data_IF_962182562490
#
_entry.id   IF_962182562490
#
_cell.length_a   1.000
_cell.length_b   1.000
_cell.length_c   1.000
_cell.angle_alpha   90.00
_cell.angle_beta   90.00
_cell.angle_gamma   90.00
#
_symmetry.space_group_name_H-M   'P 1'
#
loop_
_entity.id
_entity.type
_entity.pdbx_description
1 polymer ?
#
# COMPACT_ATOMS: atom_id res chain seq x y z
N UNK A 1 -30.43 -13.46 -41.47
CA UNK A 1 -29.21 -13.86 -40.65
C UNK A 1 -29.22 -13.92 -38.98
N UNK A 2 -29.83 -12.73 -38.49
CA UNK A 2 -29.54 -13.12 -37.34
C UNK A 2 -30.41 -13.49 -36.58
N UNK A 3 -31.76 -14.36 -37.39
CA UNK A 3 -32.58 -14.83 -37.02
C UNK A 3 -32.54 -16.32 -37.03
N UNK A 4 -31.69 -16.51 -38.01
CA UNK A 4 -31.65 -18.16 -38.42
C UNK A 4 -30.38 -18.67 -37.25
N UNK A 5 -29.17 -17.49 -37.19
CA UNK A 5 -28.67 -17.88 -35.72
C UNK A 5 -29.15 -18.61 -34.52
N UNK A 6 -30.28 -17.71 -34.13
CA UNK A 6 -31.12 -17.82 -33.13
C UNK A 6 -32.02 -18.93 -32.84
N UNK A 7 -32.30 -19.88 -33.94
CA UNK A 7 -33.11 -21.08 -34.43
C UNK A 7 -32.78 -22.32 -34.14
N UNK A 8 -31.13 -22.43 -33.69
CA UNK A 8 -30.18 -23.46 -33.89
C UNK A 8 -29.75 -23.55 -32.61
N UNK A 9 -29.60 -22.61 -31.59
CA UNK A 9 -29.20 -22.21 -30.27
C UNK A 9 -30.39 -23.01 -29.12
N UNK A 10 -29.53 -24.11 -28.44
CA UNK A 10 -30.25 -24.39 -27.43
C UNK A 10 -30.20 -22.97 -26.11
N UNK A 11 -31.63 -22.97 -25.84
CA UNK A 11 -31.85 -21.93 -24.50
C UNK A 11 -30.84 -22.31 -23.54
N UNK A 12 -30.22 -23.57 -23.05
CA UNK A 12 -29.19 -23.49 -22.02
C UNK A 12 -27.73 -22.32 -22.76
N UNK A 13 -27.65 -23.09 -24.07
CA UNK A 13 -26.53 -21.89 -24.90
C UNK A 13 -27.03 -20.37 -24.42
N UNK A 14 -28.20 -20.11 -25.11
CA UNK A 14 -28.19 -18.34 -24.65
C UNK A 14 -28.44 -18.13 -23.45
N UNK A 15 -28.76 -18.71 -22.11
CA UNK A 15 -28.75 -18.26 -21.21
C UNK A 15 -27.34 -18.14 -20.86
N UNK A 16 -25.86 -19.07 -21.29
CA UNK A 16 -24.96 -19.19 -21.20
C UNK A 16 -24.16 -17.78 -21.29
N UNK A 17 -24.82 -17.20 -22.95
CA UNK A 17 -23.91 -16.45 -23.65
C UNK A 17 -24.61 -15.00 -22.55
N UNK A 18 -25.85 -14.66 -21.94
CA UNK A 18 -26.06 -14.06 -21.39
C UNK A 18 -25.51 -13.94 -20.35
N UNK A 19 -25.44 -14.92 -19.39
CA UNK A 19 -24.69 -14.88 -18.29
C UNK A 19 -22.58 -14.09 -18.31
N UNK A 20 -22.35 -14.83 -19.76
CA UNK A 20 -21.22 -14.20 -20.22
C UNK A 20 -20.69 -13.12 -20.20
N UNK A 21 -21.84 -12.25 -20.69
CA UNK A 21 -21.80 -10.97 -21.07
C UNK A 21 -22.09 -10.37 -19.89
N UNK A 22 -22.86 -10.55 -18.92
CA UNK A 22 -23.55 -9.69 -17.61
C UNK A 22 -21.85 -9.95 -16.91
N UNK A 23 -21.47 -11.27 -16.31
CA UNK A 23 -20.10 -11.45 -15.86
C UNK A 23 -19.01 -10.42 -16.63
N UNK A 24 -19.14 -10.39 -17.65
CA UNK A 24 -18.09 -9.42 -18.22
C UNK A 24 -18.05 -8.06 -17.99
N UNK A 25 -19.67 -7.73 -17.98
CA UNK A 25 -19.85 -6.04 -17.52
C UNK A 25 -19.68 -5.39 -16.16
N UNK A 26 -20.21 -7.02 -15.66
CA UNK A 26 -19.81 -6.82 -13.83
C UNK A 26 -18.12 -6.67 -13.57
N UNK A 27 -17.71 -7.67 -14.16
CA UNK A 27 -16.07 -7.26 -14.17
C UNK A 27 -15.23 -6.09 -14.54
N UNK A 28 -15.81 -5.47 -15.47
CA UNK A 28 -15.57 -3.87 -16.49
C UNK A 28 -16.10 -3.07 -15.19
N UNK A 29 -17.42 -2.82 -14.63
CA UNK A 29 -17.85 -2.21 -13.81
C UNK A 29 -17.10 -2.09 -12.72
N UNK A 30 -16.46 -3.42 -11.94
CA UNK A 30 -15.51 -3.12 -10.26
C UNK A 30 -14.40 -2.89 -10.61
N UNK A 31 -13.60 -3.42 -12.30
CA UNK A 31 -12.55 -2.65 -12.41
C UNK A 31 -12.60 -1.04 -12.47
N UNK A 32 -13.35 -0.65 -12.80
CA UNK A 32 -13.89 0.76 -13.32
C UNK A 32 -13.92 1.39 -11.93
N UNK A 33 -14.74 0.94 -11.21
CA UNK A 33 -15.01 1.58 -9.72
C UNK A 33 -13.91 0.90 -9.06
N UNK A 34 -12.82 0.53 -8.67
CA UNK A 34 -11.59 0.21 -8.11
C UNK A 34 -10.85 1.80 -8.71
N UNK A 35 -10.68 2.06 -10.20
CA UNK A 35 -10.11 3.31 -10.70
C UNK A 35 -10.96 4.63 -10.16
N UNK A 36 -11.72 4.56 -9.59
CA UNK A 36 -12.66 5.88 -9.09
C UNK A 36 -11.44 6.90 -8.02
N UNK A 37 -11.31 7.87 -8.42
CA UNK A 37 -10.36 8.80 -7.02
C UNK A 37 -9.26 8.66 -7.35
N UNK A 38 -8.39 7.75 -8.53
CA UNK A 38 -7.18 7.43 -8.63
C UNK A 38 -6.80 8.25 -9.55
N UNK A 39 -5.39 8.67 -9.84
CA UNK A 39 -4.64 9.16 -11.17
C UNK A 39 -4.72 7.85 -12.03
N UNK A 40 -4.93 6.84 -12.29
CA UNK A 40 -5.56 5.73 -13.07
C UNK A 40 -6.88 6.52 -14.10
N UNK A 41 -7.97 7.10 -13.34
CA UNK A 41 -9.13 7.44 -13.98
C UNK A 41 -8.99 8.48 -14.86
N UNK A 42 -7.85 9.30 -14.44
CA UNK A 42 -7.71 10.51 -15.39
C UNK A 42 -6.60 9.88 -17.08
N UNK A 43 -6.25 9.01 -16.99
CA UNK A 43 -5.78 8.17 -17.70
C UNK A 43 -6.50 7.41 -18.48
N UNK A 44 -7.66 7.09 -18.40
CA UNK A 44 -8.46 6.20 -18.47
C UNK A 44 -9.32 7.13 -20.11
N UNK A 45 -9.61 8.03 -19.10
CA UNK A 45 -10.59 9.25 -19.57
C UNK A 45 -9.76 9.83 -21.03
N UNK A 46 -8.33 10.20 -20.60
CA UNK A 46 -7.73 10.33 -21.86
C UNK A 46 -7.70 9.59 -22.66
N UNK A 47 -7.12 8.10 -22.96
CA UNK A 47 -6.91 6.72 -23.65
C UNK A 47 -9.06 7.13 -24.75
N UNK A 48 -10.02 7.42 -23.51
CA UNK A 48 -11.18 7.13 -24.27
C UNK A 48 -11.29 8.71 -25.50
N UNK A 49 -10.75 9.89 -25.04
CA UNK A 49 -10.96 10.84 -26.13
C UNK A 49 -10.04 10.16 -27.03
N UNK A 50 -9.04 9.84 -26.73
CA UNK A 50 -7.85 9.37 -28.22
C UNK A 50 -8.70 8.37 -29.30
N UNK A 51 -8.80 7.66 -28.24
CA UNK A 51 -10.11 5.95 -29.26
C UNK A 51 -11.12 7.11 -29.93
N UNK A 52 -11.74 8.12 -29.14
CA UNK A 52 -13.41 8.66 -29.95
C UNK A 52 -12.61 9.51 -31.46
N UNK A 53 -11.69 10.33 -30.86
CA UNK A 53 -10.96 11.03 -31.59
C UNK A 53 -10.76 9.97 -33.02
N UNK A 54 -10.11 8.83 -33.36
CA UNK A 54 -9.78 7.94 -34.05
C UNK A 54 -10.78 7.71 -34.70
N UNK A 55 -11.76 7.21 -34.00
CA UNK A 55 -13.25 6.16 -34.94
C UNK A 55 -13.53 7.55 -35.44
N UNK A 56 -14.00 8.92 -34.76
CA UNK A 56 -14.15 10.41 -35.41
C UNK A 56 -13.81 10.41 -36.83
N UNK A 57 -12.60 10.63 -36.93
CA UNK A 57 -11.70 10.75 -38.04
C UNK A 57 -11.81 9.55 -39.11
N UNK A 58 -11.76 8.85 -38.52
CA UNK A 58 -12.48 7.67 -39.76
C UNK A 58 -13.74 8.02 -39.99
N UNK A 59 -14.63 8.12 -39.47
CA UNK A 59 -15.52 8.45 -40.14
C UNK A 59 -15.66 9.12 -40.98
N UNK A 60 -15.31 10.78 -41.08
CA UNK A 60 -15.39 11.56 -41.80
C UNK A 60 -14.37 11.52 -43.41
N UNK A 61 -13.60 10.01 -42.78
CA UNK A 61 -12.53 9.74 -43.96
C UNK A 61 -11.39 10.56 -44.27
N UNK A 62 -10.45 11.24 -43.27
CA UNK A 62 -9.58 11.74 -42.94
C UNK A 62 -8.37 10.79 -43.10
N UNK A 63 -7.69 10.00 -43.97
CA UNK A 63 -7.22 9.06 -43.58
C UNK A 63 -5.89 9.52 -43.00
N UNK A 64 -5.42 10.66 -43.37
CA UNK A 64 -3.87 10.84 -42.44
C UNK A 64 -4.00 11.40 -40.95
N UNK A 65 -5.21 11.87 -40.87
CA UNK A 65 -5.61 11.95 -39.50
C UNK A 65 -5.61 9.75 -38.77
N UNK A 66 -6.60 9.65 -39.34
CA UNK A 66 -6.66 8.21 -38.89
C UNK A 66 -5.61 7.92 -38.68
N UNK A 67 -4.79 7.88 -39.57
CA UNK A 67 -3.36 6.98 -39.37
C UNK A 67 -2.57 7.46 -38.29
N UNK A 68 -2.33 8.73 -37.94
CA UNK A 68 -1.52 9.23 -36.78
C UNK A 68 -2.08 9.04 -35.39
N UNK A 69 -3.32 9.10 -35.41
CA UNK A 69 -4.29 8.58 -34.06
C UNK A 69 -4.09 7.19 -34.15
N UNK A 70 -3.82 6.16 -34.84
CA UNK A 70 -3.51 4.88 -34.96
C UNK A 70 -2.26 4.41 -34.82
N UNK A 71 -0.97 5.02 -35.54
CA UNK A 71 0.08 5.20 -34.49
C UNK A 71 0.37 5.28 -32.86
N UNK A 72 -1.06 6.56 -32.73
CA UNK A 72 -0.40 7.03 -31.45
C UNK A 72 -1.15 6.29 -30.76
N UNK A 73 -1.94 5.37 -30.51
CA UNK A 73 -2.94 4.00 -29.69
C UNK A 73 -1.93 2.66 -29.85
N UNK A 74 -1.18 2.89 -30.63
CA UNK A 74 -0.29 1.48 -30.95
C UNK A 74 0.66 1.42 -30.23
N UNK A 75 1.36 3.01 -29.84
CA UNK A 75 2.57 3.11 -29.18
C UNK A 75 1.97 3.85 -28.16
N UNK A 76 0.77 4.43 -27.84
CA UNK A 76 0.20 4.64 -26.31
C UNK A 76 0.03 3.52 -25.45
N UNK A 77 0.09 2.03 -25.92
CA UNK A 77 -0.33 1.13 -25.68
C UNK A 77 1.07 0.57 -24.73
N UNK A 78 1.78 0.28 -25.36
CA UNK A 78 3.59 0.38 -24.86
C UNK A 78 4.01 1.43 -23.55
N UNK A 79 3.69 2.37 -24.20
CA UNK A 79 3.94 3.79 -22.79
C UNK A 79 3.39 3.54 -22.13
N UNK A 80 1.67 2.76 -21.65
CA UNK A 80 1.14 2.81 -20.75
C UNK A 80 1.32 1.73 -20.18
N UNK A 81 2.06 0.72 -21.17
CA UNK A 81 2.56 -1.03 -20.12
C UNK A 81 3.62 -0.23 -19.45
N UNK A 82 4.54 0.63 -19.82
CA UNK A 82 5.93 0.72 -18.96
C UNK A 82 5.26 1.56 -17.85
N UNK A 83 4.36 2.39 -18.03
CA UNK A 83 4.05 3.49 -16.49
C UNK A 83 3.29 2.70 -15.53
N UNK A 84 2.63 1.39 -16.26
CA UNK A 84 1.93 0.86 -14.87
C UNK A 84 2.84 -0.29 -14.93
N UNK A 85 3.95 -0.58 -14.58
CA UNK A 85 4.62 -1.76 -14.67
C UNK A 85 4.80 -1.05 -13.01
N UNK A 86 4.90 -0.83 -12.51
CA UNK A 86 5.35 -0.98 -11.18
C UNK A 86 3.49 -1.17 -10.00
N UNK A 87 3.09 -0.36 -11.08
CA UNK A 87 1.32 -0.80 -10.13
C UNK A 87 1.08 -2.43 -10.45
N UNK A 88 1.59 -3.10 -11.63
CA UNK A 88 0.98 -4.30 -12.44
C UNK A 88 1.93 -5.36 -11.66
N UNK A 89 3.23 -5.35 -11.34
CA UNK A 89 4.19 -5.76 -10.40
C UNK A 89 3.29 -5.46 -8.48
N UNK A 90 2.90 -4.52 -8.45
CA UNK A 90 1.98 -4.59 -7.05
C UNK A 90 1.06 -5.78 -6.95
N UNK A 91 0.26 -5.53 -8.04
CA UNK A 91 -0.83 -5.94 -7.85
C UNK A 91 -0.72 -7.39 -7.91
N UNK A 92 0.12 -8.25 -8.63
CA UNK A 92 0.28 -9.33 -8.74
C UNK A 92 0.83 -10.24 -7.85
N UNK A 93 1.75 -9.19 -7.20
CA UNK A 93 2.33 -9.51 -5.51
C UNK A 93 1.78 -9.82 -4.86
N UNK A 94 0.12 -8.84 -4.61
CA UNK A 94 -0.73 -8.65 -3.60
C UNK A 94 -1.76 -9.85 -4.07
N UNK A 95 -2.04 -10.58 -5.60
CA UNK A 95 -2.87 -11.86 -5.67
C UNK A 95 -1.87 -12.88 -5.22
N UNK A 96 -0.34 -13.25 -5.63
CA UNK A 96 0.34 -14.08 -5.39
C UNK A 96 0.18 -14.32 -3.74
N UNK A 97 0.15 -13.60 -2.52
CA UNK A 97 0.39 -13.37 -1.40
C UNK A 97 -0.95 -13.60 -0.91
N UNK A 98 -2.44 -13.59 -1.39
CA UNK A 98 -3.42 -13.89 -0.93
C UNK A 98 -4.04 -15.22 -0.92
N UNK A 99 -3.85 -15.74 -2.25
CA UNK A 99 -3.98 -17.48 -2.41
C UNK A 99 -3.21 -18.33 -1.39
N UNK A 100 -2.33 -18.22 -1.04
CA UNK A 100 -1.21 -19.05 -0.10
C UNK A 100 -1.22 -19.41 1.15
N UNK A 101 -1.48 -17.82 1.57
CA UNK A 101 -1.63 -18.13 3.24
C UNK A 101 -3.18 -18.41 3.67
N UNK A 102 -4.12 -18.53 2.83
CA UNK A 102 -5.46 -19.71 3.39
C UNK A 102 -5.49 -20.78 3.03
N UNK A 103 -4.39 -22.04 2.26
CA UNK A 103 -4.56 -23.05 2.55
C UNK A 103 -4.14 -23.96 3.18
N UNK A 104 -2.82 -23.63 3.99
CA UNK A 104 -1.85 -23.98 5.01
C UNK A 104 -2.12 -23.79 6.51
N UNK A 105 -3.85 -23.46 6.88
CA UNK A 105 -3.60 -22.82 8.27
C UNK A 105 -3.39 -23.83 9.43
N UNK A 106 -2.49 -24.93 9.83
CA UNK A 106 -3.11 -25.89 10.70
C UNK A 106 -1.82 -25.02 12.03
N UNK A 107 -2.56 -24.80 13.49
CA UNK A 107 -2.54 -24.80 15.13
C UNK A 107 -0.96 -23.81 15.20
N UNK A 108 -0.80 -23.09 14.69
CA UNK A 108 0.44 -21.82 15.44
C UNK A 108 -0.29 -21.09 15.99
N UNK A 109 -2.10 -20.76 16.56
CA UNK A 109 -2.41 -19.79 16.87
C UNK A 109 -1.93 -19.16 18.17
N UNK A 110 -1.14 -20.27 19.23
CA UNK A 110 -1.36 -19.67 20.90
C UNK A 110 0.67 -19.42 20.71
N UNK A 111 1.08 -19.75 19.87
CA UNK A 111 2.78 -18.96 20.39
C UNK A 111 3.13 -17.81 19.78
N UNK A 112 1.90 -17.37 18.38
CA UNK A 112 2.26 -16.14 17.62
C UNK A 112 1.68 -15.39 18.40
N UNK A 113 0.68 -15.50 19.41
CA UNK A 113 -0.32 -15.00 20.02
C UNK A 113 0.51 -14.33 20.78
N UNK A 114 1.51 -14.85 21.97
CA UNK A 114 2.33 -14.42 23.03
C UNK A 114 3.70 -13.47 22.43
N UNK A 115 3.94 -13.78 20.90
CA UNK A 115 5.13 -12.57 20.34
C UNK A 115 4.50 -11.82 20.10
N UNK A 116 3.43 -11.76 19.54
CA UNK A 116 2.76 -10.35 19.20
C UNK A 116 2.17 -9.55 20.54
N UNK A 117 1.69 -10.28 21.30
CA UNK A 117 1.66 -9.07 22.31
C UNK A 117 3.16 -8.79 23.27
N UNK A 118 3.99 -9.42 22.85
CA UNK A 118 5.49 -8.71 23.44
C UNK A 118 5.59 -8.18 22.43
N UNK A 119 5.89 -8.17 21.34
CA UNK A 119 6.47 -6.95 20.17
C UNK A 119 5.35 -5.51 20.82
N UNK A 120 3.93 -5.54 20.59
CA UNK A 120 2.93 -4.16 20.62
C UNK A 120 3.91 -3.63 22.33
N UNK A 121 3.64 -4.47 23.41
CA UNK A 121 4.13 -3.99 24.65
C UNK A 121 5.44 -3.24 24.68
N UNK A 122 6.59 -3.81 23.55
CA UNK A 122 8.08 -3.27 23.32
C UNK A 122 7.66 -1.78 22.84
N UNK A 123 7.10 -1.90 21.65
CA UNK A 123 6.70 -0.47 20.75
C UNK A 123 6.40 0.18 21.45
N UNK A 124 5.00 -0.10 22.45
CA UNK A 124 4.40 1.17 23.63
C UNK A 124 4.99 1.42 24.37
N UNK A 125 5.84 0.49 24.75
CA UNK A 125 6.60 1.11 26.25
C UNK A 125 8.22 1.80 25.85
N UNK A 126 8.42 1.59 24.61
CA UNK A 126 9.36 2.77 23.80
C UNK A 126 9.11 4.01 23.86
N UNK A 127 7.49 4.11 23.15
CA UNK A 127 6.78 5.18 22.78
C UNK A 127 6.92 5.71 23.61
N UNK A 128 6.44 5.36 24.94
CA UNK A 128 5.74 5.68 25.87
C UNK A 128 7.33 6.43 26.58
N UNK A 129 8.43 5.72 27.06
CA UNK A 129 9.55 6.59 27.10
C UNK A 129 10.26 7.74 26.52
N UNK A 130 10.55 7.69 24.65
CA UNK A 130 10.80 8.50 24.20
C UNK A 130 9.57 9.86 24.06
N UNK A 131 8.32 9.92 24.41
CA UNK A 131 7.47 10.94 24.70
C UNK A 131 7.66 11.39 25.53
N UNK A 132 7.62 10.94 26.78
CA UNK A 132 8.16 11.93 28.22
C UNK A 132 9.52 12.38 27.77
N UNK A 133 10.24 12.03 27.53
CA UNK A 133 11.80 12.33 26.95
C UNK A 133 12.06 13.68 25.71
N UNK A 134 11.14 13.52 25.34
CA UNK A 134 10.82 14.33 23.87
C UNK A 134 12.31 13.88 23.15
N UNK A 135 12.45 12.23 22.51
CA UNK A 135 12.77 11.46 21.86
C UNK A 135 12.50 11.71 20.37
N UNK A 136 12.64 12.10 19.74
CA UNK A 136 12.12 11.99 18.37
C UNK A 136 12.23 10.42 17.79
N UNK A 137 10.81 9.57 17.14
CA UNK A 137 10.85 8.21 16.78
C UNK A 137 10.05 8.65 15.77
N UNK A 138 10.50 7.46 14.50
CA UNK A 138 9.73 7.01 13.46
C UNK A 138 9.26 5.37 13.41
N UNK A 139 8.83 4.56 13.91
CA UNK A 139 8.45 3.70 13.74
C UNK A 139 7.50 3.08 12.91
N UNK A 140 8.02 1.79 11.88
CA UNK A 140 7.35 1.54 11.01
C UNK A 140 6.87 0.37 11.10
N UNK A 141 5.71 -0.57 11.36
CA UNK A 141 5.30 -1.89 11.33
C UNK A 141 4.65 -2.37 9.96
N UNK A 142 5.63 -2.93 9.49
CA UNK A 142 5.22 -3.93 8.07
C UNK A 142 4.19 -4.74 8.34
N UNK A 143 3.22 -4.48 7.40
CA UNK A 143 1.81 -5.09 7.56
C UNK A 143 1.54 -6.56 6.41
N UNK A 144 0.85 -6.07 5.38
CA UNK A 144 0.60 -7.22 4.07
C UNK A 144 2.09 -6.82 2.91
N UNK A 145 2.26 -5.04 2.73
CA UNK A 145 2.65 -4.58 1.48
C UNK A 145 4.22 -5.14 2.00
N UNK A 146 5.27 -5.33 1.44
CA UNK A 146 6.68 -5.83 1.65
C UNK A 146 7.50 -4.25 1.56
N UNK A 147 8.19 -4.18 2.79
CA UNK A 147 9.16 -2.30 2.64
C UNK A 147 10.18 -2.50 2.29
N UNK A 148 11.09 -3.62 1.74
CA UNK A 148 12.26 -4.13 1.33
C UNK A 148 13.53 -3.30 0.83
N UNK A 149 12.48 -2.73 -0.42
CA UNK A 149 12.84 -1.22 -1.09
C UNK A 149 13.02 0.33 0.11
N UNK A 150 12.91 0.32 0.97
CA UNK A 150 13.03 1.11 2.55
C UNK A 150 14.25 0.55 3.00
N UNK A 151 13.74 -0.73 3.62
CA UNK A 151 14.80 -1.25 4.41
C UNK A 151 16.17 -1.49 3.32
N UNK A 152 16.31 -1.32 2.35
CA UNK A 152 17.90 -1.10 1.40
C UNK A 152 18.15 -0.17 1.44
N UNK A 153 17.41 1.03 1.85
CA UNK A 153 17.83 2.24 2.29
C UNK A 153 18.39 2.65 3.75
N UNK A 154 18.41 1.87 4.55
CA UNK A 154 18.91 1.90 5.85
C UNK A 154 19.51 1.20 6.60
N UNK A 155 20.39 1.11 7.58
CA UNK A 155 21.45 0.22 7.98
C UNK A 155 20.80 -0.74 8.59
N UNK A 156 21.11 -2.35 8.27
CA UNK A 156 20.55 -3.39 8.47
C UNK A 156 20.89 -4.10 9.81
N UNK A 157 20.05 -3.74 11.06
CA UNK A 157 19.96 -4.01 12.38
C UNK A 157 19.83 -5.84 12.26
N UNK A 158 18.59 -6.29 11.98
CA UNK A 158 18.11 -7.72 11.91
C UNK A 158 18.46 -9.06 13.16
N UNK A 159 17.77 -7.74 14.25
CA UNK A 159 17.54 -8.32 16.04
C UNK A 159 16.15 -8.55 16.38
N UNK A 160 16.25 -9.16 17.90
CA UNK A 160 14.57 -9.38 17.84
C UNK A 160 14.27 -7.98 18.33
N UNK A 161 12.71 -7.90 18.62
CA UNK A 161 11.87 -6.64 19.12
C UNK A 161 12.21 -6.34 20.11
N UNK A 162 13.12 -5.58 21.02
CA UNK A 162 12.91 -5.60 22.61
C UNK A 162 12.89 -3.62 22.52
N UNK A 163 12.40 -3.43 24.05
CA UNK A 163 12.21 -1.99 23.99
C UNK A 163 13.60 -1.38 24.48
N UNK A 164 14.69 -2.22 25.01
CA UNK A 164 15.55 -1.35 25.18
C UNK A 164 16.34 -1.36 23.81
N UNK A 165 16.54 -2.01 22.62
CA UNK A 165 16.69 -1.89 21.58
C UNK A 165 15.89 -0.89 20.53
N UNK A 166 14.91 -0.69 20.98
CA UNK A 166 14.04 0.67 20.01
C UNK A 166 14.82 1.89 20.66
N UNK A 167 14.84 2.37 22.29
CA UNK A 167 15.26 3.24 22.83
C UNK A 167 16.66 3.70 22.18
N UNK A 168 17.44 2.48 22.06
CA UNK A 168 19.12 2.91 21.85
C UNK A 168 18.80 3.09 20.31
N UNK A 169 18.15 2.43 19.20
CA UNK A 169 18.05 3.37 17.95
C UNK A 169 17.58 4.96 18.02
N UNK A 170 17.00 5.10 18.70
CA UNK A 170 16.47 6.57 18.93
C UNK A 170 17.41 7.28 19.64
N UNK A 171 18.36 7.44 20.09
CA UNK A 171 18.51 8.14 21.07
C UNK A 171 19.80 9.48 19.96
N UNK A 172 19.09 10.33 20.58
CA UNK A 172 20.04 11.21 19.95
C UNK A 172 21.30 11.17 18.92
N UNK A 173 21.64 11.72 18.42
CA UNK A 173 23.21 12.10 17.71
C UNK A 173 23.93 11.08 17.49
N UNK A 174 23.32 9.60 17.62
CA UNK A 174 23.38 8.43 17.40
C UNK A 174 23.39 8.15 15.62
N UNK A 175 24.22 7.24 15.14
CA UNK A 175 24.20 6.66 13.11
C UNK A 175 22.51 6.23 12.94
N UNK A 176 22.18 5.74 14.24
CA UNK A 176 20.46 5.24 13.69
C UNK A 176 19.65 5.83 14.23
N UNK A 177 19.59 6.85 14.61
CA UNK A 177 18.53 7.71 15.16
C UNK A 177 18.05 8.74 14.01
N UNK A 178 18.59 8.76 12.78
CA UNK A 178 18.36 9.54 11.79
C UNK A 178 17.61 8.86 10.78
N UNK A 179 16.07 8.97 10.43
CA UNK A 179 15.10 8.20 9.57
C UNK A 179 14.31 7.03 10.50
N UNK A 180 14.14 6.27 9.78
CA UNK A 180 12.60 5.41 10.12
C UNK A 180 13.24 3.90 10.99
N UNK A 181 12.83 3.59 11.95
CA UNK A 181 13.15 1.83 11.97
C UNK A 181 11.97 0.86 11.64
N UNK A 182 11.83 -0.39 10.37
CA UNK A 182 11.43 -1.16 10.35
C UNK A 182 11.39 -2.25 10.83
N UNK A 183 9.85 -2.17 11.79
CA UNK A 183 9.96 -3.73 12.20
C UNK A 183 9.32 -5.02 11.40
N UNK A 184 9.35 -6.03 10.96
CA UNK A 184 8.66 -7.09 10.02
C UNK A 184 8.58 -8.56 10.51
N UNK A 185 7.64 -8.73 11.28
CA UNK A 185 7.76 -9.59 11.98
C UNK A 185 7.95 -9.54 13.74
N UNK A 186 8.54 -10.51 14.11
CA UNK A 186 9.41 -10.18 15.33
C UNK A 186 10.86 -10.00 15.49
N UNK A 187 11.21 -8.96 14.32
CA UNK A 187 12.22 -8.36 14.19
C UNK A 187 12.46 -6.88 13.39
N UNK A 188 13.21 -6.44 13.94
CA UNK A 188 13.97 -5.09 13.76
C UNK A 188 14.65 -4.98 12.23
N UNK A 189 14.42 -4.83 11.28
CA UNK A 189 14.80 -5.31 10.26
C UNK A 189 16.23 -4.24 9.57
N UNK A 190 15.70 -2.89 9.88
CA UNK A 190 16.50 -1.83 9.43
C UNK A 190 16.10 -0.78 10.38
N UNK A 191 16.96 0.08 10.61
CA UNK A 191 16.79 1.61 11.10
C UNK A 191 17.77 2.50 9.83
N UNK A 192 17.49 3.71 10.69
CA UNK A 192 18.11 4.75 9.64
C UNK A 192 17.26 4.77 8.31
N UNK A 193 16.19 4.26 8.22
CA UNK A 193 15.76 3.93 6.74
C UNK A 193 14.86 5.31 6.23
N UNK A 194 14.93 5.43 4.94
CA UNK A 194 14.76 6.97 4.34
C UNK A 194 12.97 6.21 3.85
N UNK A 195 12.57 7.10 3.88
CA UNK A 195 10.83 7.19 3.80
C UNK A 195 10.79 8.47 2.57
N UNK A 196 8.95 8.33 1.90
CA UNK A 196 8.73 9.15 0.99
C UNK A 196 7.99 10.02 1.96
N UNK A 197 8.38 11.57 1.70
CA UNK A 197 7.64 12.39 2.01
C UNK A 197 6.15 12.79 1.52
N UNK A 198 5.04 13.00 2.54
CA UNK A 198 4.15 13.35 2.13
C UNK A 198 3.91 15.00 1.13
N UNK A 199 3.72 14.85 -0.27
CA UNK A 199 3.10 16.52 -0.38
C UNK A 199 1.98 16.96 -0.06
N UNK A 200 1.17 16.79 1.13
CA UNK A 200 -0.27 16.89 1.36
C UNK A 200 0.18 17.89 2.10
N UNK A 201 -0.38 19.56 1.39
CA UNK A 201 -0.41 20.74 1.77
C UNK A 201 -1.42 20.80 2.65
N UNK A 202 -2.35 20.18 3.34
CA UNK A 202 -3.42 20.20 4.19
C UNK A 202 -2.54 19.73 5.47
N UNK A 203 -1.79 19.18 5.66
CA UNK A 203 -1.07 19.19 6.65
C UNK A 203 -0.37 20.25 7.63
N UNK A 204 -1.15 20.64 8.87
CA UNK A 204 -0.40 21.55 9.20
C UNK A 204 0.77 22.29 9.26
N UNK A 205 1.40 23.13 9.27
CA UNK A 205 2.75 23.30 9.17
C UNK A 205 3.55 22.99 10.77
N UNK A 206 3.00 22.86 11.24
CA UNK A 206 2.93 22.43 12.82
C UNK A 206 3.82 20.80 13.00
N UNK A 207 3.89 20.26 11.84
CA UNK A 207 4.30 18.49 11.55
C UNK A 207 5.81 18.71 11.26
N UNK A 208 6.53 18.08 12.08
CA UNK A 208 7.65 18.18 11.51
C UNK A 208 8.03 17.20 9.90
N UNK A 209 9.45 16.70 9.88
CA UNK A 209 9.86 16.05 8.99
C UNK A 209 9.52 14.40 9.03
N UNK A 210 9.58 13.95 10.48
CA UNK A 210 9.20 12.88 10.86
C UNK A 210 7.78 11.90 9.81
N UNK A 211 6.57 13.19 10.93
CA UNK A 211 5.21 13.16 10.75
C UNK A 211 4.88 13.33 9.16
N UNK A 212 5.47 13.78 8.41
CA UNK A 212 5.37 14.06 6.82
C UNK A 212 5.66 12.47 6.35
N UNK A 213 7.17 12.26 6.80
CA UNK A 213 7.72 10.89 6.85
C UNK A 213 6.33 9.66 6.65
N UNK A 214 5.95 9.45 7.71
CA UNK A 214 5.01 8.48 8.38
C UNK A 214 3.30 8.73 7.69
N UNK A 215 3.36 10.07 7.40
CA UNK A 215 2.47 9.99 6.40
C UNK A 215 2.51 9.50 4.79
N UNK A 216 3.15 9.93 4.48
CA UNK A 216 3.72 9.45 2.65
C UNK A 216 4.11 8.16 2.52
N UNK A 217 4.81 7.36 3.72
CA UNK A 217 4.60 6.00 3.81
C UNK A 217 3.11 5.44 3.67
N UNK A 218 2.72 5.78 4.55
CA UNK A 218 1.33 5.63 4.78
C UNK A 218 0.04 5.81 3.88
N UNK A 219 0.41 6.67 3.08
CA UNK A 219 0.17 6.57 1.43
C UNK A 219 -0.14 5.82 0.04
N UNK A 220 1.19 4.95 0.48
CA UNK A 220 1.21 4.09 -0.70
C UNK A 220 1.56 2.57 0.14
N UNK A 221 1.50 2.22 1.11
CA UNK A 221 1.38 0.97 1.74
C UNK A 221 0.41 0.76 2.75
N UNK A 222 -0.24 -0.55 3.53
CA UNK A 222 -0.86 -0.27 4.56
C UNK A 222 -0.44 -1.04 5.72
N UNK A 223 1.33 -0.22 5.71
CA UNK A 223 1.96 -0.34 7.39
C UNK A 223 1.10 0.56 8.64
N UNK A 224 2.07 0.21 9.39
CA UNK A 224 1.41 1.13 10.94
C UNK A 224 2.50 1.75 10.77
N UNK A 225 1.91 3.15 10.74
CA UNK A 225 3.34 4.19 11.31
C UNK A 225 3.13 4.97 12.33
N UNK A 226 4.34 4.96 13.57
CA UNK A 226 3.71 5.55 14.51
C UNK A 226 5.14 6.35 14.99
N UNK A 227 5.00 7.72 14.70
CA UNK A 227 5.86 8.97 15.18
C UNK A 227 5.42 9.92 16.49
N UNK A 228 6.39 9.60 17.11
CA UNK A 228 6.39 10.44 18.68
C UNK A 228 7.56 12.00 18.02
N UNK A 229 6.94 12.95 18.31
CA UNK A 229 7.22 14.78 18.53
C UNK A 229 8.81 14.42 19.13
N UNK A 230 9.38 15.01 18.62
CA UNK A 230 10.77 15.31 19.56
C UNK A 230 10.36 17.14 20.28
N UNK A 231 9.38 17.61 19.85
CA UNK A 231 8.73 18.96 20.07
C UNK A 231 7.97 19.12 21.19
N UNK A 232 7.01 18.18 20.86
CA UNK A 232 5.51 17.93 21.70
C UNK A 232 5.73 16.85 22.94
N UNK A 233 6.52 15.83 22.46
CA UNK A 233 6.04 14.45 23.01
C UNK A 233 4.82 13.83 22.50
N UNK A 234 4.47 14.11 21.79
CA UNK A 234 2.87 13.52 21.41
C UNK A 234 3.13 12.45 20.49
N UNK A 235 2.39 11.15 21.18
CA UNK A 235 2.29 10.02 19.35
C UNK A 235 1.25 10.19 18.59
N UNK A 236 1.59 9.85 17.77
CA UNK A 236 0.80 9.82 16.22
C UNK A 236 1.26 8.37 15.68
N UNK A 237 -0.09 8.11 15.32
CA UNK A 237 0.03 7.08 14.01
C UNK A 237 -0.83 7.49 12.66
N UNK A 238 0.33 7.10 11.95
CA UNK A 238 -0.61 6.91 10.22
C UNK A 238 -0.70 5.66 10.12
N UNK A 239 -1.61 5.48 9.12
CA UNK A 239 -1.86 4.58 8.40
C UNK A 239 -3.16 4.80 7.21
N UNK A 240 -2.95 4.05 6.14
CA UNK A 240 -4.27 4.40 4.48
C UNK A 240 -4.16 6.03 4.35
N UNK A 241 -2.54 6.73 4.85
CA UNK A 241 -3.10 8.21 4.62
C UNK A 241 -3.71 8.96 5.52
N UNK A 242 -3.96 8.65 6.73
CA UNK A 242 -4.29 9.26 7.72
C UNK A 242 -3.79 9.51 8.97
N UNK A 243 -3.50 10.63 9.29
CA UNK A 243 -2.59 10.82 10.43
C UNK A 243 -3.01 11.32 11.96
N UNK A 244 -3.10 10.42 12.80
CA UNK A 244 -4.35 10.90 13.89
C UNK A 244 -3.08 11.20 14.64
N UNK A 245 -3.06 11.89 15.72
CA UNK A 245 -2.24 12.75 16.84
C UNK A 245 -2.93 12.19 18.37
N UNK A 246 -2.09 12.55 19.38
CA UNK A 246 -2.58 12.73 20.15
C UNK A 246 -2.87 11.54 21.14
N UNK A 247 -2.18 10.20 20.77
CA UNK A 247 -2.43 8.65 21.19
C UNK A 247 -1.91 8.55 22.42
N UNK A 248 -3.03 8.28 23.76
CA UNK A 248 -2.37 7.53 24.88
C UNK A 248 -1.64 6.26 24.78
N UNK A 249 -0.51 5.69 25.61
CA UNK A 249 0.13 4.63 25.36
C UNK A 249 -1.34 3.70 25.43
N UNK A 250 -2.46 3.62 26.48
CA UNK A 250 -3.58 2.67 25.98
C UNK A 250 -3.69 2.65 25.18
N UNK A 251 -4.41 3.54 24.17
CA UNK A 251 -5.35 4.09 22.85
C UNK A 251 -4.31 3.46 21.99
N UNK A 252 -2.97 3.56 22.25
CA UNK A 252 -1.78 2.83 21.05
C UNK A 252 -2.11 1.42 21.25
N UNK A 253 -1.75 0.88 22.02
CA UNK A 253 -1.53 -0.56 22.86
C UNK A 253 -3.34 -1.08 21.70
N UNK A 254 -4.36 -0.74 22.01
CA UNK A 254 -5.31 -1.48 21.86
C UNK A 254 -5.63 -1.31 20.20
N UNK A 255 -4.93 0.03 19.75
CA UNK A 255 -4.69 0.37 18.41
C UNK A 255 -4.39 -0.79 17.43
N UNK A 256 -2.97 -1.56 17.72
CA UNK A 256 -2.22 -2.01 17.47
C UNK A 256 -2.45 -3.38 17.84
N UNK A 257 -3.08 -3.77 18.61
CA UNK A 257 -3.68 -5.11 18.88
C UNK A 257 -5.00 -5.62 17.77
N UNK A 258 -5.45 -4.56 17.91
CA UNK A 258 -6.79 -4.33 16.69
C UNK A 258 -6.37 -4.47 15.33
N UNK A 259 -5.09 -3.79 14.99
CA UNK A 259 -4.72 -3.69 13.56
C UNK A 259 -3.72 -4.36 12.51
N UNK A 260 -2.72 -3.98 13.46
CA UNK A 260 -1.18 -5.08 13.48
C UNK A 260 -1.67 -6.46 13.21
N UNK A 261 -1.73 -6.90 12.21
CA UNK A 261 -1.79 -8.80 12.28
C UNK A 261 -0.70 -9.27 11.50
N UNK A 262 0.80 -9.60 12.10
CA UNK A 262 1.95 -10.27 12.20
C UNK A 262 1.54 -11.40 10.99
N UNK A 263 1.80 -11.46 9.60
CA UNK A 263 1.87 -12.58 8.69
C UNK A 263 2.99 -13.33 8.87
N UNK A 264 2.80 -14.89 8.97
CA UNK A 264 3.17 -15.59 8.64
C UNK A 264 4.44 -15.43 7.37
N UNK A 265 5.46 -14.85 8.04
CA UNK A 265 6.71 -15.19 6.45
C UNK A 265 7.15 -17.05 7.16
N UNK A 266 6.42 -17.78 6.75
CA UNK A 266 7.51 -19.00 6.19
C UNK A 266 8.82 -18.86 5.70
N UNK A 267 9.57 -18.76 6.94
CA UNK A 267 11.26 -18.73 6.72
C UNK A 267 11.58 -19.94 5.84
N UNK A 268 12.20 -19.38 4.65
CA UNK A 268 12.76 -20.34 3.61
C UNK A 268 14.09 -20.47 4.00
#
# INVERSE_FOLDING_TARGET
>A
MIAEYLSGVSTLTLIIHLLDILLVWFLVYKLLSLLKGTRGMQLVKGILIVIGLKIFFNFIGFKTMTYIFEQVVTWGVLGIMIIFQPELRRALEYIGRVQLSNIFNINYKDVQKNSTEHIIKAVVDSSRHMARRRIGALIVLENNTGLDEYVESGITVNAEVTNELIINIFIPNTPLHDGAMIIDGNKIRAASCVLPLSDNRSIASSYGTRHRAALGLSEVTDAIIIAVSEETGKISVCQNGILTSDYSTDDLADYLAKNWKQQEKIIK
#
